data_IF_405093383504
#
_entry.id   IF_405093383504
#
_cell.length_a   1.000
_cell.length_b   1.000
_cell.length_c   1.000
_cell.angle_alpha   90.00
_cell.angle_beta   90.00
_cell.angle_gamma   90.00
#
_symmetry.space_group_name_H-M   'P 1'
#
loop_
_entity.id
_entity.type
_entity.pdbx_description
1 polymer ?
#
# COMPACT_ATOMS: atom_id res chain seq x y z
N UNK A 1 -0.42 -12.95 8.05
CA UNK A 1 0.75 -12.25 8.46
C UNK A 1 1.35 -11.23 7.90
N UNK A 2 1.48 -9.82 8.35
CA UNK A 2 2.20 -8.93 7.72
C UNK A 2 3.77 -8.95 7.89
N UNK A 3 4.47 -9.51 7.38
CA UNK A 3 6.33 -8.87 7.74
C UNK A 3 6.85 -7.57 6.44
N UNK A 4 7.06 -6.70 7.55
CA UNK A 4 7.97 -5.48 6.84
C UNK A 4 9.47 -5.61 6.96
N UNK A 5 9.85 -5.19 5.50
CA UNK A 5 11.24 -5.03 5.45
C UNK A 5 11.61 -3.12 5.66
N UNK A 6 12.44 -2.97 6.47
CA UNK A 6 12.79 -1.26 6.26
C UNK A 6 13.74 -1.00 6.58
N UNK A 7 14.79 0.06 6.06
CA UNK A 7 15.67 0.77 5.71
C UNK A 7 16.02 1.46 5.04
N UNK A 8 17.06 1.73 5.13
CA UNK A 8 17.82 2.97 3.90
C UNK A 8 17.95 2.48 2.31
N UNK A 9 18.10 3.27 1.34
CA UNK A 9 18.33 2.98 0.05
C UNK A 9 19.62 1.87 -0.06
N UNK A 10 19.99 1.10 -1.04
CA UNK A 10 20.80 0.33 -1.22
C UNK A 10 21.20 -0.73 0.08
N UNK A 11 20.18 -1.01 1.13
CA UNK A 11 20.43 -2.31 1.72
C UNK A 11 19.94 -3.47 1.30
N UNK A 12 19.50 -3.63 0.38
CA UNK A 12 18.96 -4.76 -0.26
C UNK A 12 17.89 -5.59 0.40
N UNK A 13 17.07 -4.75 0.61
CA UNK A 13 15.30 -4.68 1.30
C UNK A 13 14.81 -5.72 0.20
N UNK A 14 14.69 -5.39 -0.83
CA UNK A 14 13.83 -5.71 -2.15
C UNK A 14 14.26 -7.00 -2.42
N UNK A 15 15.60 -7.42 -2.13
CA UNK A 15 16.04 -9.34 -2.76
C UNK A 15 15.63 -9.71 -1.52
N UNK A 16 16.19 -9.02 -0.41
CA UNK A 16 15.74 -10.43 1.16
C UNK A 16 14.39 -10.48 1.10
N UNK A 17 13.22 -9.03 1.06
CA UNK A 17 11.64 -9.69 0.74
C UNK A 17 11.75 -10.56 -0.49
N UNK A 18 12.35 -10.15 -1.37
CA UNK A 18 11.90 -10.97 -2.59
C UNK A 18 11.75 -12.87 -1.91
N UNK A 19 12.91 -13.08 -1.59
CA UNK A 19 13.71 -14.52 -1.31
C UNK A 19 13.02 -14.37 0.26
N UNK A 20 12.62 -13.87 0.64
CA UNK A 20 11.66 -14.78 1.79
C UNK A 20 10.42 -14.74 1.57
N UNK A 21 9.20 -13.59 0.57
CA UNK A 21 8.44 -14.23 0.23
C UNK A 21 8.34 -15.18 -0.79
N UNK A 22 9.45 -16.12 -1.68
CA UNK A 22 9.43 -17.15 -2.65
C UNK A 22 9.67 -18.43 -1.61
N UNK A 23 9.99 -18.17 -0.46
CA UNK A 23 10.14 -19.19 0.77
C UNK A 23 8.48 -19.42 1.50
N UNK A 24 7.98 -18.39 1.60
CA UNK A 24 6.67 -17.82 2.15
C UNK A 24 5.58 -18.87 1.36
N UNK A 25 5.41 -18.66 -0.02
CA UNK A 25 5.02 -19.19 -1.08
C UNK A 25 4.93 -20.57 -1.12
N UNK A 26 5.79 -21.58 -0.59
CA UNK A 26 5.26 -22.99 -0.44
C UNK A 26 4.98 -23.50 0.57
N UNK A 27 4.36 -22.19 1.51
CA UNK A 27 3.20 -22.83 2.35
C UNK A 27 2.41 -21.94 2.48
N UNK A 28 1.71 -21.48 1.59
CA UNK A 28 0.36 -20.59 1.28
C UNK A 28 0.34 -19.35 0.25
N UNK A 29 -0.36 -18.83 -0.45
CA UNK A 29 -0.30 -17.39 -1.01
C UNK A 29 0.25 -16.43 -0.01
N UNK A 30 1.44 -16.00 -0.60
CA UNK A 30 1.97 -15.21 -0.36
C UNK A 30 1.91 -13.50 -1.63
N UNK A 31 1.55 -12.16 -1.17
CA UNK A 31 1.49 -11.22 -1.79
C UNK A 31 2.80 -10.35 -1.33
N UNK A 32 3.69 -9.79 -2.26
CA UNK A 32 5.14 -8.38 -1.49
C UNK A 32 4.52 -7.28 -2.31
N UNK A 33 4.30 -6.66 -1.61
CA UNK A 33 4.08 -5.34 -1.87
C UNK A 33 4.86 -4.04 -1.69
N UNK A 34 5.18 -3.40 -2.72
CA UNK A 34 6.21 -2.54 -2.86
C UNK A 34 5.55 -0.60 -2.38
N UNK A 35 6.37 -0.15 -1.82
CA UNK A 35 5.91 1.58 -1.87
C UNK A 35 6.79 2.33 -2.80
N UNK A 36 7.58 0.94 -3.30
CA UNK A 36 8.97 2.11 -3.60
C UNK A 36 8.87 2.54 -5.53
N UNK A 37 9.36 3.60 -5.98
CA UNK A 37 9.03 4.28 -7.14
C UNK A 37 9.48 3.42 -8.43
N UNK A 38 10.47 2.62 -8.01
CA UNK A 38 11.71 1.62 -8.96
C UNK A 38 10.60 -0.20 -9.38
N UNK A 39 9.63 0.45 -10.01
CA UNK A 39 8.62 -0.93 -10.31
C UNK A 39 9.65 -2.23 -10.80
N UNK A 40 10.91 -2.77 -10.36
CA UNK A 40 11.32 -3.65 -10.46
C UNK A 40 11.04 -5.25 -9.82
N UNK A 41 10.05 -5.00 -9.28
CA UNK A 41 9.71 -6.66 -8.15
C UNK A 41 8.59 -7.57 -9.45
N UNK A 42 8.23 -6.68 -10.38
CA UNK A 42 6.77 -7.40 -11.00
C UNK A 42 7.94 -7.82 -11.95
N UNK A 43 8.83 -7.40 -12.69
CA UNK A 43 10.09 -8.22 -13.58
C UNK A 43 10.97 -9.39 -12.96
N UNK A 44 11.16 -9.21 -11.40
CA UNK A 44 11.19 -10.51 -10.84
C UNK A 44 10.90 -11.90 -10.67
N UNK A 45 9.53 -11.38 -10.62
CA UNK A 45 8.02 -12.49 -10.23
C UNK A 45 7.36 -12.60 -11.42
N UNK A 46 8.28 -12.84 -12.64
CA UNK A 46 6.92 -13.12 -13.67
C UNK A 46 6.44 -14.10 -13.93
N UNK A 47 6.51 -15.28 -13.25
CA UNK A 47 6.60 -16.66 -13.23
C UNK A 47 6.01 -17.51 -11.78
N UNK A 48 5.85 -17.20 -10.95
CA UNK A 48 5.50 -18.41 -9.53
C UNK A 48 4.23 -18.30 -9.09
N UNK A 49 4.01 -19.57 -8.63
CA UNK A 49 2.86 -19.76 -8.57
C UNK A 49 2.64 -19.57 -6.90
N UNK A 50 1.25 -18.79 -6.46
CA UNK A 50 1.19 -18.79 -5.32
C UNK A 50 2.00 -17.60 -4.84
N UNK A 51 3.20 -16.77 -5.69
CA UNK A 51 2.90 -15.45 -5.04
C UNK A 51 2.71 -14.12 -6.02
N UNK A 52 1.80 -13.19 -5.56
CA UNK A 52 1.26 -11.99 -5.75
C UNK A 52 2.37 -10.90 -5.36
N UNK A 53 2.81 -10.06 -6.97
CA UNK A 53 3.40 -8.33 -6.43
C UNK A 53 2.24 -7.01 -6.62
N UNK A 54 2.21 -6.15 -5.79
CA UNK A 54 1.46 -5.08 -5.73
C UNK A 54 2.16 -4.39 -5.46
N UNK A 55 2.18 -3.32 -6.49
CA UNK A 55 2.75 -2.03 -6.21
C UNK A 55 1.81 -1.11 -5.62
N UNK A 56 2.16 -0.23 -4.38
CA UNK A 56 0.98 0.99 -4.15
C UNK A 56 2.10 2.17 -3.75
N UNK A 57 1.48 2.69 -4.82
CA UNK A 57 2.54 4.36 -4.90
C UNK A 57 1.43 4.85 -3.92
N UNK A 58 1.70 6.71 -3.92
CA UNK A 58 1.21 7.84 -2.95
C UNK A 58 -0.24 8.20 -3.68
N UNK A 59 -0.25 7.94 -5.08
CA UNK A 59 -1.20 8.67 -5.75
C UNK A 59 -2.15 8.04 -5.50
N UNK A 60 -2.29 6.81 -5.68
CA UNK A 60 -3.05 5.15 -5.80
C UNK A 60 -3.85 4.85 -3.57
N UNK A 61 -3.15 5.70 -2.90
CA UNK A 61 -3.39 5.45 -1.84
C UNK A 61 -4.01 6.75 -1.46
N UNK A 62 -3.83 8.03 -2.21
CA UNK A 62 -4.29 9.27 -2.41
C UNK A 62 -5.26 9.23 -2.59
N UNK A 63 -5.68 8.25 -3.88
CA UNK A 63 -7.09 8.15 -4.75
C UNK A 63 -8.13 7.31 -3.59
N UNK A 64 -7.47 6.16 -3.21
CA UNK A 64 -8.34 5.54 -1.76
C UNK A 64 -8.80 5.94 -0.82
N UNK A 65 -8.05 7.00 -0.94
CA UNK A 65 -8.17 7.62 0.73
C UNK A 65 -9.45 8.95 0.43
N UNK A 66 -9.62 9.37 -0.86
CA UNK A 66 -10.51 10.37 -0.67
C UNK A 66 -11.33 9.26 -1.57
N UNK A 67 -11.87 8.20 -1.98
CA UNK A 67 -12.77 7.23 -2.25
C UNK A 67 -13.78 7.20 -1.23
N UNK A 68 -12.82 6.62 0.33
CA UNK A 68 -12.94 5.96 1.38
C UNK A 68 -13.23 6.98 2.34
N UNK A 69 -12.76 8.27 2.60
CA UNK A 69 -13.19 9.05 3.57
C UNK A 69 -13.37 10.58 3.26
N UNK A 70 -13.23 11.07 1.72
CA UNK A 70 -13.96 12.24 1.38
C UNK A 70 -15.03 12.58 1.55
N UNK A 71 -16.03 11.77 1.45
CA UNK A 71 -17.34 12.93 1.60
C UNK A 71 -17.54 12.66 2.97
N UNK A 72 -17.40 11.96 4.34
CA UNK A 72 -17.14 12.09 5.49
C UNK A 72 -16.70 13.68 5.68
N UNK A 73 -15.23 13.67 5.91
CA UNK A 73 -14.33 14.43 5.80
C UNK A 73 -15.26 16.05 5.17
N UNK A 74 -15.35 16.03 3.78
CA UNK A 74 -16.43 17.03 3.27
C UNK A 74 -17.30 17.59 4.08
N UNK A 75 -18.31 16.57 4.57
CA UNK A 75 -19.54 16.83 5.21
C UNK A 75 -19.00 17.78 6.67
N UNK A 76 -17.93 16.91 7.38
CA UNK A 76 -17.54 17.99 8.45
C UNK A 76 -17.18 18.79 7.76
N UNK A 77 -16.22 19.18 7.11
CA UNK A 77 -15.64 20.51 7.02
C UNK A 77 -16.62 21.48 5.89
N UNK A 78 -17.60 21.20 5.10
CA UNK A 78 -18.66 22.42 4.86
C UNK A 78 -19.65 22.60 6.51
N UNK A 79 -19.47 22.06 7.37
CA UNK A 79 -19.92 22.65 8.84
C UNK A 79 -19.28 24.15 9.31
N UNK A 80 -18.13 24.29 8.98
CA UNK A 80 -16.87 24.92 9.53
C UNK A 80 -16.54 26.31 8.45
N UNK A 81 -16.25 25.89 7.10
CA UNK A 81 -15.85 26.44 6.06
C UNK A 81 -16.27 26.06 4.89
N UNK A 82 -16.66 26.70 3.07
CA UNK A 82 -16.87 26.68 2.36
C UNK A 82 -15.54 26.08 1.66
N UNK A 83 -16.25 24.72 1.57
CA UNK A 83 -15.27 23.46 1.20
C UNK A 83 -15.73 23.08 -0.03
N UNK A 84 -14.95 22.93 -1.17
CA UNK A 84 -14.65 21.96 -2.13
C UNK A 84 -13.76 21.56 -2.38
N UNK A 85 -13.99 20.47 -3.85
CA UNK A 85 -13.62 19.48 -4.12
C UNK A 85 -11.37 19.87 -3.84
N UNK A 86 -11.08 20.94 -4.42
CA UNK A 86 -10.11 21.48 -4.11
C UNK A 86 -9.31 20.79 -2.79
N UNK A 87 -10.32 21.56 -1.67
CA UNK A 87 -9.80 20.87 -0.53
C UNK A 87 -9.34 19.84 -0.66
N UNK A 88 -10.50 18.75 -0.68
CA UNK A 88 -10.62 17.28 -0.73
C UNK A 88 -9.36 16.99 -0.98
N UNK A 89 -8.64 17.42 -2.27
CA UNK A 89 -7.38 17.02 -3.25
C UNK A 89 -6.18 17.43 -2.22
N UNK A 90 -6.15 18.56 -1.67
CA UNK A 90 -5.15 19.44 -0.78
C UNK A 90 -4.90 18.76 0.56
N UNK A 91 -6.11 17.98 1.16
CA UNK A 91 -6.20 16.90 2.42
C UNK A 91 -4.92 15.86 2.16
N UNK A 92 -5.58 14.89 1.04
CA UNK A 92 -5.03 13.58 0.36
C UNK A 92 -3.62 13.48 0.00
N UNK A 93 -3.45 14.84 -0.11
CA UNK A 93 -2.27 14.76 -0.64
C UNK A 93 -0.76 15.20 0.55
N UNK A 94 -1.88 15.87 1.55
CA UNK A 94 -0.82 16.32 2.61
C UNK A 94 0.18 15.51 3.22
N UNK A 95 1.44 16.23 2.77
CA UNK A 95 2.28 15.32 3.90
C UNK A 95 1.92 14.31 5.03
N UNK A 96 2.15 13.02 4.84
CA UNK A 96 2.29 12.60 5.98
C UNK A 96 0.79 11.44 5.66
N UNK A 97 -0.32 11.73 5.25
CA UNK A 97 -1.53 10.90 4.81
C UNK A 97 -1.33 9.99 4.18
N UNK A 98 -0.53 9.96 2.81
CA UNK A 98 -0.40 8.66 2.07
C UNK A 98 0.16 7.75 2.71
N UNK A 99 1.33 7.87 3.66
CA UNK A 99 2.05 7.27 4.30
C UNK A 99 1.69 6.46 5.39
N UNK A 100 0.77 7.35 6.02
CA UNK A 100 -0.25 6.61 7.15
C UNK A 100 -1.17 5.91 6.39
N UNK A 101 -1.63 5.98 5.65
CA UNK A 101 -2.78 5.16 4.89
C UNK A 101 -2.05 4.05 4.20
N UNK A 102 -1.28 3.66 3.99
CA UNK A 102 -0.21 2.73 3.78
C UNK A 102 -0.44 1.29 4.48
N UNK A 103 -0.80 1.79 5.69
CA UNK A 103 -0.62 0.83 7.07
C UNK A 103 -1.92 0.26 6.53
N UNK A 104 -3.23 1.35 6.53
CA UNK A 104 -4.85 0.83 6.58
C UNK A 104 -4.96 0.03 5.21
N UNK A 105 -3.98 0.13 3.89
CA UNK A 105 -4.54 -0.82 3.15
C UNK A 105 -3.75 -2.22 3.37
N UNK A 106 -2.56 -2.15 4.05
CA UNK A 106 -2.10 -3.65 4.25
C UNK A 106 -3.22 -4.61 5.19
N UNK A 107 -3.28 -3.85 6.24
CA UNK A 107 -4.51 -4.21 7.43
C UNK A 107 -5.99 -4.75 6.32
N UNK A 108 -5.95 -4.06 5.87
CA UNK A 108 -7.06 -4.45 4.57
C UNK A 108 -7.17 -5.86 3.78
N UNK A 109 -5.93 -5.97 3.28
CA UNK A 109 -5.38 -6.87 2.62
C UNK A 109 -5.35 -8.11 3.46
N UNK A 110 -4.70 -7.57 4.58
CA UNK A 110 -4.87 -9.00 5.81
C UNK A 110 -5.87 -9.39 6.25
N UNK A 111 -7.38 -8.57 6.03
CA UNK A 111 -8.61 -8.73 6.94
C UNK A 111 -9.06 -9.48 5.59
N UNK A 112 -8.73 -9.53 4.43
CA UNK A 112 -9.43 -9.91 3.21
C UNK A 112 -9.61 -11.56 3.18
N UNK A 113 -8.41 -11.86 3.57
CA UNK A 113 -8.39 -14.15 3.84
C UNK A 113 -7.78 -13.88 2.63
N UNK A 114 -7.49 -13.06 1.49
CA UNK A 114 -7.11 -13.73 -0.14
C UNK A 114 -5.49 -13.93 0.11
N UNK A 115 -4.35 -13.55 1.18
CA UNK A 115 -3.29 -14.19 1.25
C UNK A 115 -3.16 -14.58 2.70
N UNK A 116 -2.05 -15.49 2.69
CA UNK A 116 -1.48 -16.31 4.45
C UNK A 116 -0.66 -15.42 4.67
N UNK A 117 0.53 -14.56 3.56
CA UNK A 117 1.55 -14.26 3.64
C UNK A 117 1.71 -12.53 2.96
N UNK A 118 1.75 -11.73 3.70
CA UNK A 118 2.05 -10.11 3.29
C UNK A 118 3.20 -9.65 3.69
#
# INVERSE_FOLDING_TARGET
MIVAFVGKGGVGKTSVSSAFALELSRFGKTLIVSTDLMPSLQFIFTQHDNVSVMELTEKEVSERWEEKYGEDVMQIAREFIDADEELLHHISRAPGVPEEFIISNLIELENSGKYDFI
#
